data_IF_015469402545
#
_entry.id   IF_015469402545
#
_cell.length_a   1.000
_cell.length_b   1.000
_cell.length_c   1.000
_cell.angle_alpha   90.00
_cell.angle_beta   90.00
_cell.angle_gamma   90.00
#
_symmetry.space_group_name_H-M   'P 1'
#
loop_
_entity.id
_entity.type
_entity.pdbx_description
1 polymer ?
#
# COMPACT_ATOMS: atom_id res chain seq x y z
N UNK A 1 -65.40 11.02 3.73
CA UNK A 1 -64.88 10.62 2.73
C UNK A 1 -63.45 10.29 2.80
N UNK A 2 -62.84 9.07 3.14
CA UNK A 2 -61.34 9.43 2.91
C UNK A 2 -60.86 9.08 2.22
N UNK A 3 -60.42 9.84 0.82
CA UNK A 3 -59.46 9.54 -0.30
C UNK A 3 -59.01 10.26 -0.70
N UNK A 4 -57.46 10.18 -0.16
CA UNK A 4 -56.60 11.20 -0.74
C UNK A 4 -54.57 10.68 0.05
N UNK A 5 -55.16 10.40 0.34
CA UNK A 5 -53.58 10.03 1.78
C UNK A 5 -53.01 8.16 1.38
N UNK A 6 -53.43 7.71 0.20
CA UNK A 6 -53.17 6.44 -0.33
C UNK A 6 -52.24 6.76 -1.64
N UNK A 7 -52.14 7.68 -2.03
CA UNK A 7 -51.03 7.79 -3.60
C UNK A 7 -49.74 8.54 -3.09
N UNK A 8 -49.66 8.71 -2.22
CA UNK A 8 -48.37 9.23 -1.59
C UNK A 8 -47.62 8.25 -1.67
N UNK A 9 -47.92 7.14 -0.72
CA UNK A 9 -46.91 6.13 -0.44
C UNK A 9 -46.13 4.85 -1.58
N UNK A 10 -46.93 4.79 -2.61
CA UNK A 10 -46.75 4.24 -4.39
C UNK A 10 -45.40 5.38 -4.84
N UNK A 11 -45.63 6.66 -4.36
CA UNK A 11 -44.42 7.13 -5.27
C UNK A 11 -43.49 7.06 -4.92
N UNK A 12 -43.36 7.34 -3.32
CA UNK A 12 -42.45 6.47 -2.29
C UNK A 12 -41.35 5.61 -2.49
N UNK A 13 -42.12 4.47 -2.51
CA UNK A 13 -41.12 2.84 -2.32
C UNK A 13 -40.88 2.76 -4.01
N UNK A 14 -41.35 3.33 -5.00
CA UNK A 14 -40.43 3.38 -6.33
C UNK A 14 -39.21 4.19 -6.15
N UNK A 15 -38.86 5.04 -5.52
CA UNK A 15 -37.50 5.98 -4.79
C UNK A 15 -36.53 4.82 -4.35
N UNK A 16 -36.86 3.43 -3.76
CA UNK A 16 -36.15 3.24 -2.55
C UNK A 16 -35.55 2.09 -3.62
N UNK A 17 -35.83 1.67 -4.80
CA UNK A 17 -35.26 0.75 -5.61
C UNK A 17 -34.05 0.76 -6.29
N UNK A 18 -33.41 2.34 -6.33
CA UNK A 18 -32.18 2.01 -6.98
C UNK A 18 -30.73 3.09 -6.24
N UNK A 19 -30.76 2.63 -5.04
CA UNK A 19 -29.35 2.24 -4.60
C UNK A 19 -28.93 1.48 -4.09
N UNK A 20 -29.03 -0.25 -5.21
CA UNK A 20 -28.26 -1.24 -5.09
C UNK A 20 -27.21 -0.14 -6.25
N UNK A 21 -26.09 0.76 -5.45
CA UNK A 21 -25.04 0.74 -5.99
C UNK A 21 -24.77 -0.18 -5.88
N UNK A 22 -24.16 -1.16 -6.43
CA UNK A 22 -23.05 -2.25 -6.48
C UNK A 22 -21.71 -1.14 -6.52
N UNK A 23 -21.76 -1.10 -5.27
CA UNK A 23 -20.01 -0.19 -5.19
C UNK A 23 -19.49 -1.73 -5.08
N UNK A 24 -19.16 -1.47 -6.82
CA UNK A 24 -17.94 -2.48 -6.93
C UNK A 24 -16.56 -2.39 -6.51
N UNK A 25 -16.32 -2.70 -4.91
CA UNK A 25 -14.98 -2.63 -3.94
C UNK A 25 -13.88 -3.10 -5.31
N UNK A 26 -13.31 -1.91 -5.52
CA UNK A 26 -11.71 -2.14 -6.08
C UNK A 26 -11.03 -2.98 -5.00
N UNK A 27 -10.22 -3.81 -5.55
CA UNK A 27 -8.83 -4.91 -4.69
C UNK A 27 -7.89 -4.42 -5.40
N UNK A 28 -6.98 -3.77 -4.33
CA UNK A 28 -5.25 -4.47 -5.36
C UNK A 28 -4.67 -4.65 -4.01
N UNK A 29 -3.65 -5.72 -4.76
CA UNK A 29 -2.78 -6.01 -3.83
C UNK A 29 -1.19 -5.42 -4.02
N UNK A 30 -0.78 -4.57 -2.95
CA UNK A 30 0.33 -4.22 -2.70
C UNK A 30 1.23 -4.92 -1.98
N UNK A 31 2.75 -4.28 -2.55
CA UNK A 31 4.06 -5.22 -1.92
C UNK A 31 4.64 -4.60 -1.18
N UNK A 32 5.05 -4.49 -0.16
CA UNK A 32 6.18 -4.06 0.63
C UNK A 32 7.61 -4.50 0.52
N UNK A 33 8.59 -4.05 0.68
CA UNK A 33 10.10 -4.82 0.57
C UNK A 33 11.27 -3.69 -0.09
N UNK A 34 12.14 -4.38 0.01
CA UNK A 34 13.14 -3.89 -0.81
C UNK A 34 13.26 -4.17 -2.42
N UNK A 35 13.00 -3.26 -2.98
CA UNK A 35 12.69 -3.20 -4.68
C UNK A 35 14.12 -2.72 -5.32
N UNK A 36 14.71 -2.37 -4.92
CA UNK A 36 15.87 -2.15 -5.71
C UNK A 36 17.36 -2.09 -3.95
N UNK A 37 18.34 -2.82 -5.13
CA UNK A 37 19.40 -2.98 -4.04
C UNK A 37 21.04 -3.32 -4.94
N UNK A 38 21.98 -2.53 -4.69
CA UNK A 38 23.18 -2.68 -5.09
C UNK A 38 23.58 -2.84 -4.02
N UNK A 39 24.97 -3.75 -3.86
CA UNK A 39 26.28 -3.92 -2.68
C UNK A 39 27.38 -4.77 -3.47
N UNK A 40 27.92 -4.64 -2.75
CA UNK A 40 29.10 -5.86 -3.03
C UNK A 40 28.71 -7.03 -2.62
N UNK A 41 27.81 -7.16 -1.22
CA UNK A 41 27.90 -8.59 -0.84
C UNK A 41 26.30 -8.91 -0.26
N UNK A 42 26.43 -10.55 -0.03
CA UNK A 42 24.69 -10.53 0.50
C UNK A 42 24.68 -10.56 1.93
N UNK A 43 25.42 -10.21 2.96
CA UNK A 43 25.33 -9.71 4.16
C UNK A 43 24.50 -8.29 4.39
N UNK A 44 25.07 -7.61 3.33
CA UNK A 44 24.34 -6.44 3.54
C UNK A 44 23.15 -6.17 3.49
N UNK A 45 22.20 -7.09 2.15
CA UNK A 45 20.82 -7.56 2.29
C UNK A 45 20.19 -7.70 3.63
N UNK A 46 21.16 -8.91 4.16
CA UNK A 46 20.93 -9.82 5.63
C UNK A 46 20.20 -8.33 6.48
N UNK A 47 21.11 -7.13 6.70
CA UNK A 47 21.51 -6.44 7.43
C UNK A 47 20.55 -5.74 7.53
N UNK A 48 20.17 -4.96 6.02
CA UNK A 48 19.14 -4.20 6.12
C UNK A 48 17.63 -4.81 6.23
N UNK A 49 17.52 -6.17 5.38
CA UNK A 49 15.84 -6.67 6.05
C UNK A 49 15.77 -6.94 7.07
N UNK A 50 16.55 -7.79 8.08
CA UNK A 50 16.68 -7.59 9.48
C UNK A 50 16.27 -6.40 10.32
N UNK A 51 17.27 -5.22 9.76
CA UNK A 51 16.93 -3.96 10.40
C UNK A 51 15.40 -3.74 10.23
N UNK A 52 15.06 -3.54 9.11
CA UNK A 52 13.70 -3.25 8.61
C UNK A 52 12.53 -4.22 9.42
N UNK A 53 12.85 -5.25 9.36
CA UNK A 53 11.89 -6.47 10.00
C UNK A 53 12.19 -6.19 11.59
N UNK A 54 12.75 -5.60 12.17
CA UNK A 54 13.15 -4.97 13.68
C UNK A 54 12.68 -4.18 14.03
N UNK A 55 12.49 -3.17 13.25
CA UNK A 55 11.20 -2.05 13.02
C UNK A 55 9.57 -2.36 13.06
N UNK A 56 9.79 -3.48 12.61
CA UNK A 56 8.56 -4.20 11.98
C UNK A 56 7.62 -3.17 10.87
N UNK A 57 8.97 -3.10 10.15
CA UNK A 57 8.49 -2.19 8.77
C UNK A 57 7.87 -3.63 7.85
N UNK A 58 6.87 -3.69 7.17
CA UNK A 58 6.11 -4.45 6.54
C UNK A 58 7.36 -5.43 5.47
N UNK A 59 7.30 -6.69 4.71
CA UNK A 59 8.13 -7.14 3.76
C UNK A 59 7.38 -8.14 2.83
N UNK A 60 5.99 -8.03 2.91
CA UNK A 60 5.64 -8.68 2.15
C UNK A 60 4.45 -8.17 1.26
N UNK A 61 3.30 -8.91 1.47
CA UNK A 61 2.17 -8.43 0.15
C UNK A 61 0.82 -7.65 1.10
N UNK A 62 0.36 -6.58 1.12
CA UNK A 62 -0.73 -6.11 1.75
C UNK A 62 -2.10 -5.89 0.47
N UNK A 63 -3.41 -6.43 0.93
CA UNK A 63 -4.66 -5.76 0.54
C UNK A 63 -5.19 -4.78 0.78
N UNK A 64 -5.66 -3.83 -0.68
CA UNK A 64 -6.22 -2.77 0.16
C UNK A 64 -7.52 -2.62 -0.70
N UNK A 65 -8.68 -1.73 -0.54
CA UNK A 65 -9.83 -2.08 -0.77
C UNK A 65 -10.38 -0.52 -0.78
N UNK A 66 -11.30 -0.18 -2.03
CA UNK A 66 -11.69 1.02 -1.80
C UNK A 66 -12.42 1.85 -2.82
N UNK A 67 -12.99 2.29 -3.41
CA UNK A 67 -14.08 2.91 -4.60
C UNK A 67 -13.42 3.02 -5.12
N UNK A 68 -11.91 3.46 -5.50
CA UNK A 68 -11.10 3.58 -6.73
C UNK A 68 -9.59 3.25 -6.17
N UNK A 69 -8.36 3.54 -7.61
CA UNK A 69 -7.20 3.20 -7.62
C UNK A 69 -6.87 4.65 -6.81
N UNK A 70 -6.94 5.29 -6.53
CA UNK A 70 -6.58 6.59 -5.76
C UNK A 70 -6.95 6.39 -4.59
N UNK A 71 -7.60 6.20 -4.24
CA UNK A 71 -8.02 6.19 -3.26
C UNK A 71 -7.16 5.27 -2.29
N UNK A 72 -7.38 4.00 -2.86
CA UNK A 72 -6.07 2.90 -2.08
C UNK A 72 -4.66 3.27 -2.35
N UNK A 73 -4.19 3.86 -3.73
CA UNK A 73 -2.71 4.28 -3.75
C UNK A 73 -2.83 5.32 -2.07
N UNK A 74 -3.72 6.43 -1.97
CA UNK A 74 -3.64 6.87 -1.07
C UNK A 74 -3.65 6.76 0.63
N UNK A 75 -4.46 5.65 0.48
CA UNK A 75 -4.46 4.66 2.09
C UNK A 75 -3.10 3.81 2.06
N UNK A 76 -2.74 3.24 1.24
CA UNK A 76 -1.03 2.04 0.92
C UNK A 76 -0.16 3.40 1.17
N UNK A 77 0.10 4.43 0.44
CA UNK A 77 0.86 5.00 1.29
C UNK A 77 0.84 5.97 2.20
N UNK A 78 -0.32 6.18 2.97
CA UNK A 78 -0.06 6.67 4.39
C UNK A 78 0.14 5.52 5.31
N UNK A 79 0.26 4.54 4.76
CA UNK A 79 0.10 2.99 5.64
C UNK A 79 1.40 2.89 5.53
N UNK A 80 2.22 3.43 4.51
CA UNK A 80 4.07 3.12 4.27
C UNK A 80 4.85 4.21 5.11
N UNK A 81 4.19 5.36 5.16
CA UNK A 81 4.93 6.76 5.47
C UNK A 81 5.00 6.13 7.20
N UNK A 82 3.67 5.72 7.89
CA UNK A 82 4.05 4.86 9.25
C UNK A 82 4.98 4.39 9.43
N UNK A 83 5.21 3.35 8.55
CA UNK A 83 6.51 2.99 8.75
C UNK A 83 7.59 3.09 8.05
N UNK A 84 7.72 4.32 7.22
CA UNK A 84 8.82 4.96 7.19
C UNK A 84 9.43 5.94 8.15
N UNK A 85 8.57 6.33 9.00
CA UNK A 85 9.14 7.15 10.01
C UNK A 85 9.52 5.84 10.93
N UNK A 86 9.52 4.82 11.11
CA UNK A 86 10.74 4.04 11.67
C UNK A 86 11.71 4.20 11.51
N UNK A 87 12.23 4.49 10.60
CA UNK A 87 13.51 3.93 9.72
C UNK A 87 14.45 5.44 10.04
N UNK A 88 15.81 4.92 10.47
CA UNK A 88 16.04 5.94 10.57
C UNK A 88 17.84 5.80 10.16
N UNK A 89 18.47 6.80 9.35
CA UNK A 89 19.67 6.80 8.54
C UNK A 89 20.70 6.34 9.40
N UNK A 90 20.87 7.11 10.75
CA UNK A 90 21.63 6.94 11.40
C UNK A 90 21.73 5.59 11.99
N UNK A 91 21.20 4.90 12.54
CA UNK A 91 20.82 3.51 13.02
C UNK A 91 21.25 2.51 11.58
N UNK A 92 20.80 2.47 10.22
CA UNK A 92 21.72 1.89 9.69
C UNK A 92 22.71 1.98 9.06
N UNK A 93 23.85 3.61 9.34
CA UNK A 93 25.07 3.44 9.18
C UNK A 93 25.55 2.68 10.79
N UNK A 94 25.04 2.45 11.34
CA UNK A 94 25.70 1.37 12.79
C UNK A 94 25.75 0.26 12.02
N UNK A 95 24.95 -0.12 11.33
CA UNK A 95 24.93 -1.84 10.75
C UNK A 95 26.03 -2.06 10.38
N UNK A 96 27.18 -0.77 9.55
CA UNK A 96 28.40 -1.47 9.22
C UNK A 96 28.43 -2.42 7.64
N UNK A 97 27.45 -0.90 6.77
CA UNK A 97 26.97 -1.81 5.24
C UNK A 97 28.53 -1.38 4.58
N UNK A 98 28.81 -2.32 3.53
CA UNK A 98 29.37 -1.84 2.42
C UNK A 98 29.63 -0.20 2.06
N UNK A 99 30.41 0.41 1.81
CA UNK A 99 30.38 1.48 1.28
C UNK A 99 29.95 1.96 -0.05
N UNK A 100 28.96 2.56 -0.35
CA UNK A 100 28.15 2.89 -2.09
C UNK A 100 27.10 1.69 -2.00
N UNK A 101 26.74 0.73 -0.74
CA UNK A 101 25.52 -0.09 -0.89
C UNK A 101 24.00 0.98 -0.66
N UNK A 102 23.72 0.65 -1.56
CA UNK A 102 22.47 1.15 -1.48
C UNK A 102 21.01 0.00 -1.55
N UNK A 103 20.14 0.66 -1.17
CA UNK A 103 18.83 -0.04 -1.10
C UNK A 103 17.67 1.06 -1.00
N UNK A 104 16.29 0.41 -1.81
CA UNK A 104 15.56 1.11 -2.07
C UNK A 104 14.23 -0.07 -1.05
N UNK A 105 13.29 0.69 0.06
CA UNK A 105 12.14 -0.02 0.44
C UNK A 105 10.92 0.95 0.01
N UNK A 106 10.03 0.08 -0.69
CA UNK A 106 8.89 1.00 -1.40
C UNK A 106 7.86 0.14 -0.80
N UNK A 107 6.39 0.90 -1.03
CA UNK A 107 5.20 0.28 -1.48
C UNK A 107 4.94 0.55 -2.47
N UNK A 108 4.70 -0.55 -3.41
CA UNK A 108 4.28 -0.93 -4.94
C UNK A 108 2.77 -1.52 -5.09
N UNK A 109 2.14 -0.81 -6.07
CA UNK A 109 0.68 -1.86 -6.77
C UNK A 109 1.07 -2.63 -7.61
N UNK A 110 0.40 -4.17 -7.43
CA UNK A 110 0.60 -4.72 -9.10
C UNK A 110 0.04 -4.19 -10.63
N UNK A 111 0.49 -4.06 -11.67
CA UNK A 111 -0.20 -3.14 -12.52
C UNK A 111 -1.47 -4.62 -13.24
N UNK A 112 -1.44 -6.10 -12.54
CA UNK A 112 -2.52 -6.98 -12.73
C UNK A 112 -2.96 -6.93 -11.50
N UNK A 113 -4.00 -6.57 -10.97
CA UNK A 113 -5.13 -6.93 -9.74
C UNK A 113 -5.48 -7.69 -8.83
N UNK A 114 -4.96 -9.27 -9.59
CA UNK A 114 -4.89 -10.35 -9.04
C UNK A 114 -3.66 -10.91 -8.63
N UNK A 115 -2.70 -10.56 -8.91
CA UNK A 115 -1.20 -11.05 -8.81
C UNK A 115 -0.15 -10.13 -7.93
N UNK A 116 0.20 -10.44 -7.60
CA UNK A 116 1.43 -9.71 -6.56
C UNK A 116 2.61 -9.42 -7.10
N UNK A 117 2.80 -7.84 -7.43
CA UNK A 117 4.41 -8.00 -7.87
C UNK A 117 4.58 -8.17 -9.03
N UNK A 118 3.00 -8.39 -10.10
CA UNK A 118 3.25 -8.58 -11.23
C UNK A 118 3.83 -7.05 -11.90
N UNK A 119 4.78 -6.91 -12.49
CA UNK A 119 4.85 -5.67 -13.63
C UNK A 119 4.89 -4.32 -12.19
N UNK A 120 5.30 -4.15 -11.29
CA UNK A 120 4.37 -3.11 -10.09
C UNK A 120 4.77 -1.54 -10.68
N UNK A 121 3.73 -1.02 -9.69
CA UNK A 121 3.79 0.26 -10.04
C UNK A 121 4.26 0.87 -8.18
N UNK A 122 5.61 1.11 -8.54
CA UNK A 122 5.92 2.41 -7.37
C UNK A 122 5.21 3.39 -7.48
N UNK A 123 4.51 3.37 -5.55
CA UNK A 123 3.54 4.54 -5.32
C UNK A 123 4.51 5.28 -4.50
N UNK A 124 5.09 4.72 -3.45
CA UNK A 124 5.71 5.65 -2.66
C UNK A 124 7.45 4.73 -2.13
N UNK A 125 8.65 5.10 -1.76
CA UNK A 125 9.69 5.00 -1.48
C UNK A 125 10.58 5.36 -0.41
N UNK A 126 11.40 4.68 0.47
CA UNK A 126 12.34 5.07 0.88
C UNK A 126 13.64 4.49 0.35
N UNK A 127 14.82 5.79 0.28
CA UNK A 127 15.84 5.63 -0.24
C UNK A 127 17.26 5.43 0.31
N UNK A 128 18.19 4.97 0.29
CA UNK A 128 19.29 4.80 1.15
C UNK A 128 20.87 4.26 0.41
N UNK A 129 22.09 5.52 0.40
CA UNK A 129 23.15 5.08 -0.13
C UNK A 129 24.24 5.27 1.04
N UNK A 130 24.99 4.51 1.25
CA UNK A 130 25.76 4.81 2.14
C UNK A 130 27.27 5.09 2.08
N UNK A 131 27.15 6.24 2.15
CA UNK A 131 29.17 7.17 1.80
C UNK A 131 30.13 6.60 2.35
#
# INVERSE_FOLDING_TARGET
MKKSILLLCAVLMTFCFNACDDDEQVVYPYTYGITGYASSGLQDLTLITTYLKGKGCFMDYKTFTGKNVAEIDAAAKTDFAEYAKKISVDEIKQLGLAKGCTFEYSVSRSKDPKVAGSGAVIIDKFSYVQE
#
